data_IF_422339706285
#
_entry.id   IF_422339706285
#
_cell.length_a   1.000
_cell.length_b   1.000
_cell.length_c   1.000
_cell.angle_alpha   90.00
_cell.angle_beta   90.00
_cell.angle_gamma   90.00
#
_symmetry.space_group_name_H-M   'P 1'
#
loop_
_entity.id
_entity.type
_entity.pdbx_description
1 polymer ?
#
# COMPACT_ATOMS: atom_id res chain seq x y z
N UNK A 1 15.99 8.14 -17.91
CA UNK A 1 16.53 6.40 -17.91
C UNK A 1 16.00 5.20 -16.93
N UNK A 2 15.75 6.33 -15.95
CA UNK A 2 15.61 5.26 -14.95
C UNK A 2 14.08 4.61 -14.96
N UNK A 3 13.19 5.58 -15.71
CA UNK A 3 11.92 5.40 -15.62
C UNK A 3 11.77 3.76 -16.46
N UNK A 4 12.13 3.93 -17.59
CA UNK A 4 12.42 2.90 -18.65
C UNK A 4 12.76 1.46 -17.80
N UNK A 5 14.16 1.73 -17.33
CA UNK A 5 14.74 0.56 -16.63
C UNK A 5 13.64 0.22 -15.34
N UNK A 6 13.30 1.20 -14.65
CA UNK A 6 12.62 0.47 -13.51
C UNK A 6 10.83 -0.62 -13.86
N UNK A 7 10.64 0.31 -15.10
CA UNK A 7 9.47 -0.34 -16.42
C UNK A 7 9.65 -1.86 -16.79
N UNK A 8 11.03 -2.36 -17.21
CA UNK A 8 11.96 -3.46 -17.78
C UNK A 8 11.79 -4.32 -16.53
N UNK A 9 12.43 -3.68 -15.41
CA UNK A 9 12.41 -4.66 -14.17
C UNK A 9 10.83 -5.10 -13.75
N UNK A 10 10.40 -4.37 -13.80
CA UNK A 10 9.31 -4.61 -12.76
C UNK A 10 8.03 -4.74 -13.96
N UNK A 11 8.16 -5.05 -15.10
CA UNK A 11 7.17 -6.24 -16.42
C UNK A 11 7.97 -7.43 -16.15
N UNK A 12 9.33 -7.38 -16.00
CA UNK A 12 9.80 -8.94 -15.21
C UNK A 12 9.41 -9.77 -14.40
N UNK A 13 9.49 -9.19 -13.54
CA UNK A 13 9.03 -9.42 -12.10
C UNK A 13 7.92 -9.91 -12.15
N UNK A 14 6.72 -9.05 -12.27
CA UNK A 14 5.12 -8.97 -12.28
C UNK A 14 4.81 -10.44 -13.42
N UNK A 15 5.27 -10.18 -14.31
CA UNK A 15 4.82 -11.40 -15.51
C UNK A 15 5.60 -12.57 -14.86
N UNK A 16 6.69 -12.91 -14.43
CA UNK A 16 7.35 -13.78 -13.56
C UNK A 16 6.04 -14.65 -12.57
N UNK A 17 6.01 -13.58 -11.82
CA UNK A 17 4.92 -13.83 -10.14
C UNK A 17 3.49 -13.87 -10.55
N UNK A 18 3.59 -13.58 -11.54
CA UNK A 18 1.70 -13.15 -11.99
C UNK A 18 1.44 -15.16 -12.58
N UNK A 19 2.27 -15.14 -13.24
CA UNK A 19 2.44 -16.70 -14.13
C UNK A 19 2.47 -17.86 -12.94
N UNK A 20 3.93 -17.41 -11.69
CA UNK A 20 3.65 -18.57 -11.04
C UNK A 20 2.24 -18.36 -9.91
N UNK A 21 1.57 -17.18 -9.87
CA UNK A 21 0.37 -17.60 -8.92
C UNK A 21 -0.09 -18.54 -9.34
N UNK A 22 -0.57 -17.91 -10.55
CA UNK A 22 -1.81 -18.75 -11.53
C UNK A 22 -0.95 -20.00 -11.87
N UNK A 23 -0.35 -20.74 -11.86
CA UNK A 23 -0.18 -21.81 -12.05
C UNK A 23 -0.30 -22.67 -10.64
N UNK A 24 0.21 -21.83 -9.58
CA UNK A 24 0.37 -22.77 -8.12
C UNK A 24 -1.84 -22.61 -7.87
N UNK A 25 -2.28 -21.48 -8.17
CA UNK A 25 -3.35 -21.53 -8.39
C UNK A 25 -4.32 -22.21 -8.95
N UNK A 26 -3.90 -23.17 -10.32
CA UNK A 26 -4.70 -24.04 -10.85
C UNK A 26 -5.74 -24.95 -10.65
N UNK A 27 -5.08 -25.52 -10.11
CA UNK A 27 -5.61 -26.74 -9.08
C UNK A 27 -7.39 -26.35 -8.11
N UNK A 28 -7.20 -25.05 -8.51
CA UNK A 28 -8.84 -24.84 -7.63
C UNK A 28 -9.19 -23.52 -8.35
N UNK A 29 -8.27 -22.56 -8.50
CA UNK A 29 -9.19 -21.23 -9.37
C UNK A 29 -9.99 -20.90 -10.07
N UNK A 30 -9.89 -21.99 -11.60
CA UNK A 30 -10.91 -22.53 -12.34
C UNK A 30 -12.18 -23.20 -11.78
N UNK A 31 -12.24 -23.70 -10.79
CA UNK A 31 -13.39 -24.12 -10.12
C UNK A 31 -14.20 -23.09 -9.54
N UNK A 32 -13.33 -22.57 -8.66
CA UNK A 32 -13.84 -21.42 -8.43
C UNK A 32 -14.34 -20.31 -9.34
N UNK A 33 -14.01 -19.90 -9.87
CA UNK A 33 -14.16 -19.19 -11.09
C UNK A 33 -15.75 -19.51 -12.04
N UNK A 34 -15.77 -20.97 -12.37
CA UNK A 34 -16.94 -21.66 -12.53
C UNK A 34 -17.80 -21.52 -11.63
N UNK A 35 -17.34 -21.45 -10.30
CA UNK A 35 -18.84 -21.86 -9.54
C UNK A 35 -19.47 -20.02 -9.08
N UNK A 36 -18.35 -19.22 -9.26
CA UNK A 36 -18.79 -17.67 -9.50
C UNK A 36 -19.84 -17.59 -10.88
N UNK A 37 -19.09 -17.89 -11.95
CA UNK A 37 -19.24 -17.32 -13.21
C UNK A 37 -20.85 -18.32 -13.51
N UNK A 38 -20.95 -19.30 -13.46
CA UNK A 38 -22.09 -20.45 -13.73
C UNK A 38 -23.17 -19.96 -13.04
N UNK A 39 -24.24 -19.65 -13.20
CA UNK A 39 -25.48 -19.95 -12.61
C UNK A 39 -26.06 -20.72 -11.75
N UNK A 40 -26.05 -21.89 -12.60
CA UNK A 40 -26.62 -23.33 -12.61
C UNK A 40 -25.83 -24.12 -11.03
N UNK A 41 -24.18 -23.36 -11.05
CA UNK A 41 -23.32 -23.67 -9.35
C UNK A 41 -23.64 -23.09 -8.59
N UNK A 42 -24.20 -22.25 -8.39
CA UNK A 42 -24.73 -21.10 -7.11
C UNK A 42 -24.86 -21.71 -5.92
N UNK A 43 -25.74 -22.78 -5.60
CA UNK A 43 -26.13 -23.31 -4.58
C UNK A 43 -24.69 -24.56 -4.33
N UNK A 44 -23.81 -24.76 -4.76
CA UNK A 44 -22.22 -25.58 -4.58
C UNK A 44 -21.71 -25.12 -3.50
N UNK A 45 -22.16 -23.53 -3.25
CA UNK A 45 -20.99 -22.27 -2.47
C UNK A 45 -21.66 -22.43 -1.08
N UNK A 46 -23.01 -23.23 -0.24
CA UNK A 46 -23.57 -23.25 0.10
C UNK A 46 -24.19 -21.41 0.27
N UNK A 47 -25.53 -21.76 0.76
CA UNK A 47 -26.45 -20.29 0.67
C UNK A 47 -26.02 -19.03 1.18
N UNK A 48 -25.00 -18.97 2.20
CA UNK A 48 -24.20 -17.88 2.80
C UNK A 48 -22.83 -17.12 1.87
N UNK A 49 -22.64 -17.75 0.66
CA UNK A 49 -21.08 -17.28 0.07
C UNK A 49 -21.87 -16.35 -0.85
N UNK A 50 -22.45 -15.31 -1.51
CA UNK A 50 -23.28 -14.98 -2.41
C UNK A 50 -23.45 -13.19 -1.91
N UNK A 51 -22.37 -12.10 -2.62
CA UNK A 51 -22.55 -11.42 -2.48
C UNK A 51 -23.24 -10.89 -3.81
N UNK A 52 -24.59 -10.55 -4.36
CA UNK A 52 -24.64 -10.12 -5.57
C UNK A 52 -25.48 -8.53 -5.42
N UNK A 53 -24.51 -7.80 -5.81
CA UNK A 53 -24.87 -5.90 -5.83
C UNK A 53 -26.23 -6.12 -6.69
N UNK A 54 -26.41 -6.98 -8.10
CA UNK A 54 -27.91 -6.67 -8.77
C UNK A 54 -27.37 -5.98 -9.70
N UNK A 55 -26.14 -5.10 -9.78
CA UNK A 55 -26.13 -3.59 -10.81
C UNK A 55 -25.20 -4.72 -12.13
N UNK A 56 -24.45 -5.20 -12.09
CA UNK A 56 -23.60 -5.76 -13.41
C UNK A 56 -23.90 -7.36 -13.01
N UNK A 57 -23.58 -8.02 -13.72
CA UNK A 57 -23.53 -9.24 -14.06
C UNK A 57 -21.83 -10.04 -13.50
N UNK A 58 -21.50 -8.83 -14.45
CA UNK A 58 -19.94 -9.08 -14.48
C UNK A 58 -19.43 -8.77 -13.12
N UNK A 59 -19.41 -7.61 -12.82
CA UNK A 59 -19.20 -6.86 -11.49
C UNK A 59 -19.26 -7.75 -10.35
N UNK A 60 -21.02 -8.44 -10.04
CA UNK A 60 -21.31 -9.16 -9.02
C UNK A 60 -20.09 -10.80 -9.34
N UNK A 61 -20.09 -11.60 -10.31
CA UNK A 61 -19.01 -12.61 -10.43
C UNK A 61 -17.30 -12.31 -10.12
N UNK A 62 -16.95 -10.98 -10.04
CA UNK A 62 -15.14 -10.65 -9.94
C UNK A 62 -15.74 -10.58 -8.07
N UNK A 63 -16.69 -9.86 -7.74
CA UNK A 63 -16.90 -10.08 -6.26
C UNK A 63 -17.05 -11.28 -5.61
N UNK A 64 -17.44 -11.67 -6.19
CA UNK A 64 -17.78 -13.03 -5.38
C UNK A 64 -16.38 -14.33 -5.63
N UNK A 65 -15.41 -14.17 -6.94
CA UNK A 65 -14.06 -14.72 -6.71
C UNK A 65 -13.64 -13.84 -5.33
N UNK A 66 -13.24 -12.64 -5.81
CA UNK A 66 -12.30 -12.05 -4.57
C UNK A 66 -12.61 -12.14 -3.28
N UNK A 67 -14.27 -11.98 -3.39
CA UNK A 67 -14.35 -12.51 -1.23
C UNK A 67 -14.13 -13.58 -1.27
N UNK A 68 -14.31 -15.40 -2.12
CA UNK A 68 -14.04 -16.58 -1.71
C UNK A 68 -12.52 -16.67 -1.31
N UNK A 69 -11.65 -15.80 -2.63
CA UNK A 69 -10.02 -15.82 -1.90
C UNK A 69 -10.59 -15.07 -0.97
N UNK A 70 -10.41 -14.19 -0.67
CA UNK A 70 -9.84 -13.39 0.34
C UNK A 70 -10.40 -13.95 1.30
N UNK A 71 -11.83 -14.11 1.62
CA UNK A 71 -12.20 -15.55 2.71
C UNK A 71 -10.94 -16.55 2.79
N UNK A 72 -10.65 -17.51 2.07
CA UNK A 72 -10.09 -18.65 2.28
C UNK A 72 -8.89 -18.40 2.95
N UNK A 73 -8.49 -17.14 2.47
CA UNK A 73 -6.71 -17.16 3.06
C UNK A 73 -7.30 -16.63 4.21
N UNK A 74 -7.87 -16.00 4.69
CA UNK A 74 -8.48 -15.63 6.34
C UNK A 74 -8.62 -16.58 7.02
N UNK A 75 -9.18 -17.38 6.47
CA UNK A 75 -9.66 -18.93 7.04
C UNK A 75 -8.71 -20.19 7.43
N UNK A 76 -7.59 -19.68 6.63
CA UNK A 76 -6.34 -20.24 7.00
C UNK A 76 -5.47 -19.93 8.25
N UNK A 77 -4.91 -21.06 8.90
CA UNK A 77 -4.16 -20.65 10.29
C UNK A 77 -2.78 -19.46 9.79
N UNK A 78 -2.32 -19.41 9.05
CA UNK A 78 -1.19 -18.63 8.47
C UNK A 78 -1.40 -17.78 7.33
N UNK A 79 -3.01 -18.11 6.35
CA UNK A 79 -3.23 -16.42 5.72
C UNK A 79 -3.38 -15.70 6.49
N UNK A 80 -4.31 -15.76 7.69
CA UNK A 80 -5.03 -14.48 8.34
C UNK A 80 -3.69 -13.70 8.40
N UNK A 81 -2.79 -14.16 9.58
CA UNK A 81 -1.48 -13.68 9.72
C UNK A 81 -0.64 -13.10 8.36
N UNK A 82 -0.86 -13.54 7.34
CA UNK A 82 -0.28 -13.13 5.81
C UNK A 82 -1.27 -11.87 5.39
N UNK A 83 -2.48 -12.12 5.34
CA UNK A 83 -3.59 -10.97 4.82
C UNK A 83 -3.55 -9.51 6.34
N UNK A 84 -3.04 -9.58 7.24
CA UNK A 84 -2.65 -8.43 8.45
C UNK A 84 -1.87 -7.66 7.75
N UNK A 85 -0.60 -8.64 7.77
CA UNK A 85 0.74 -7.94 7.21
C UNK A 85 0.60 -7.05 5.43
N UNK A 86 -0.16 -7.95 4.87
CA UNK A 86 -0.72 -7.84 3.57
C UNK A 86 -1.26 -6.01 3.67
N UNK A 87 -2.19 -6.07 4.54
CA UNK A 87 -2.88 -4.62 4.72
C UNK A 87 -2.17 -4.11 5.32
N UNK A 88 -1.04 -4.13 6.30
CA UNK A 88 -0.23 -3.05 6.88
C UNK A 88 0.82 -2.53 5.62
N UNK A 89 1.11 -3.49 4.60
CA UNK A 89 2.36 -3.39 3.44
C UNK A 89 1.13 -2.42 1.98
N UNK A 90 -0.03 -2.82 1.89
CA UNK A 90 -0.54 -1.91 1.41
C UNK A 90 -1.07 -1.06 1.52
N UNK A 91 -1.80 -0.51 2.60
CA UNK A 91 -1.94 0.77 3.30
C UNK A 91 -0.42 1.54 3.33
N UNK A 92 0.75 1.29 3.51
CA UNK A 92 2.27 1.94 3.28
C UNK A 92 2.45 2.27 2.12
N UNK A 93 2.37 1.28 0.97
CA UNK A 93 2.04 1.26 -0.73
C UNK A 93 1.39 2.80 -0.85
N UNK A 94 0.01 2.38 -0.75
CA UNK A 94 -1.06 3.25 -0.99
C UNK A 94 -0.45 4.45 -0.35
N UNK A 95 0.01 5.18 1.10
CA UNK A 95 0.09 5.97 1.56
C UNK A 95 1.33 6.65 0.81
N UNK A 96 2.31 5.93 0.54
CA UNK A 96 3.70 6.34 -0.69
C UNK A 96 2.77 7.26 -1.55
N UNK A 97 2.02 6.03 -1.94
CA UNK A 97 1.45 6.95 -3.96
C UNK A 97 0.98 8.25 -3.15
N UNK A 98 -0.12 8.60 -1.99
CA UNK A 98 -0.77 9.85 -1.82
C UNK A 98 0.11 10.80 -1.62
N UNK A 99 1.23 10.53 -0.18
CA UNK A 99 2.17 11.35 -0.20
C UNK A 99 2.53 12.40 -1.46
N UNK A 100 3.55 11.07 -1.95
CA UNK A 100 4.70 11.89 -2.72
C UNK A 100 3.42 11.97 -4.05
N UNK A 101 2.02 11.69 -4.36
CA UNK A 101 1.39 12.07 -5.34
C UNK A 101 0.99 13.57 -5.38
N UNK A 102 0.56 13.58 -4.18
CA UNK A 102 0.78 15.17 -3.51
C UNK A 102 1.21 16.13 -3.90
N UNK A 103 2.57 15.99 -3.44
CA UNK A 103 3.64 17.06 -4.08
C UNK A 103 2.93 17.83 -4.89
N UNK A 104 3.32 19.28 -4.50
CA UNK A 104 2.44 20.25 -5.71
C UNK A 104 3.57 20.06 -7.50
N UNK A 105 4.36 19.24 -7.08
CA UNK A 105 5.19 18.84 -8.99
C UNK A 105 3.80 17.57 -9.42
N UNK A 106 3.33 17.19 -8.93
CA UNK A 106 2.37 15.63 -9.05
C UNK A 106 1.11 15.50 -9.08
N UNK A 107 0.48 16.51 -8.22
CA UNK A 107 -0.77 16.32 -7.91
C UNK A 107 -1.50 16.76 -9.35
N UNK A 108 -1.64 17.15 -10.01
CA UNK A 108 -2.38 16.83 -11.39
C UNK A 108 -2.10 16.01 -12.22
N UNK A 109 -1.69 15.04 -12.19
CA UNK A 109 -0.99 13.86 -12.84
C UNK A 109 -1.44 12.74 -12.01
N UNK A 110 -0.35 12.43 -11.06
CA UNK A 110 -0.21 11.33 -10.57
C UNK A 110 -1.47 11.05 -9.11
N UNK A 111 -1.78 11.98 -8.60
CA UNK A 111 -2.70 11.94 -7.33
C UNK A 111 -4.95 12.00 -7.97
N UNK A 112 -4.23 12.13 -9.62
CA UNK A 112 -5.76 12.12 -10.29
C UNK A 112 -6.42 11.22 -10.34
N UNK A 113 -5.45 9.71 -10.87
CA UNK A 113 -5.20 8.50 -10.86
C UNK A 113 -4.98 7.58 -9.71
N UNK A 114 -4.78 8.17 -8.21
CA UNK A 114 -4.83 7.45 -7.29
C UNK A 114 -6.13 6.83 -7.40
N UNK A 115 -7.30 6.83 -7.00
CA UNK A 115 -8.34 5.76 -6.72
C UNK A 115 -8.12 4.56 -8.09
N UNK A 116 -7.78 4.52 -9.32
CA UNK A 116 -7.31 3.66 -10.44
C UNK A 116 -6.34 3.00 -10.22
N UNK A 117 -5.35 3.33 -9.39
CA UNK A 117 -4.56 2.40 -8.80
C UNK A 117 -4.67 1.58 -7.71
N UNK A 118 -5.42 2.32 -7.24
CA UNK A 118 -5.86 1.07 -5.99
C UNK A 118 -6.89 -0.11 -6.08
N UNK A 119 -7.68 0.50 -6.99
CA UNK A 119 -8.63 -0.64 -7.57
C UNK A 119 -8.14 -1.52 -8.76
N UNK A 120 -7.09 -0.92 -9.21
CA UNK A 120 -6.29 -1.66 -9.97
C UNK A 120 -5.22 -2.87 -8.96
N UNK A 121 -5.13 -2.23 -7.96
CA UNK A 121 -4.13 -3.06 -7.08
C UNK A 121 -5.20 -4.01 -6.11
N UNK A 122 -5.74 -3.90 -5.89
CA UNK A 122 -7.25 -4.57 -5.76
C UNK A 122 -7.34 -6.17 -6.57
N UNK A 123 -7.33 -6.12 -7.85
CA UNK A 123 -7.69 -6.31 -9.27
C UNK A 123 -6.65 -7.45 -9.06
N UNK A 124 -5.11 -7.12 -9.60
CA UNK A 124 -4.24 -7.19 -10.14
C UNK A 124 -2.99 -7.52 -9.13
N UNK A 125 -3.38 -7.43 -7.59
CA UNK A 125 -2.30 -7.20 -6.57
C UNK A 125 -1.37 -5.80 -6.72
N UNK A 126 -1.48 -5.91 -5.57
CA UNK A 126 -1.03 -3.97 -5.10
C UNK A 126 1.07 -4.41 -5.53
N UNK A 127 1.36 -4.77 -5.46
CA UNK A 127 2.53 -5.71 -6.37
C UNK A 127 2.48 -5.00 -7.91
N UNK A 128 1.87 -5.53 -8.45
CA UNK A 128 1.91 -5.46 -9.98
C UNK A 128 1.63 -3.72 -10.26
N UNK A 129 0.92 -3.16 -9.59
CA UNK A 129 0.26 -1.74 -9.26
C UNK A 129 2.03 -0.97 -9.13
N UNK A 130 2.00 -1.35 -8.15
CA UNK A 130 3.21 -0.68 -7.12
C UNK A 130 4.54 -0.54 -7.92
N UNK A 131 4.93 -1.44 -8.68
CA UNK A 131 5.76 -1.87 -9.22
C UNK A 131 6.17 -1.61 -11.03
N UNK A 132 5.07 -1.69 -11.84
CA UNK A 132 4.88 -1.57 -12.58
C UNK A 132 4.54 -0.20 -13.38
N UNK A 133 3.30 0.29 -12.30
CA UNK A 133 2.81 1.41 -12.90
C UNK A 133 3.40 2.68 -12.34
N UNK A 134 3.03 2.48 -10.78
CA UNK A 134 3.81 3.69 -10.03
C UNK A 134 5.05 3.96 -9.33
N UNK A 135 6.16 3.41 -9.96
CA UNK A 135 7.41 3.40 -9.68
C UNK A 135 7.92 3.86 -10.76
N UNK A 136 7.67 3.28 -12.04
CA UNK A 136 8.43 4.52 -13.17
C UNK A 136 7.71 5.72 -13.78
N UNK A 137 6.36 5.89 -13.61
CA UNK A 137 5.51 6.78 -12.99
C UNK A 137 6.19 8.09 -12.52
N UNK A 138 6.03 7.70 -11.43
CA UNK A 138 6.76 8.39 -10.03
C UNK A 138 8.32 9.09 -10.31
N UNK A 139 8.98 8.18 -11.54
CA UNK A 139 10.28 8.38 -11.50
C UNK A 139 10.57 9.24 -12.83
N UNK A 140 9.71 9.28 -13.80
CA UNK A 140 9.12 9.78 -15.34
C UNK A 140 8.76 11.32 -14.77
N UNK A 141 7.70 11.40 -14.14
CA UNK A 141 7.40 12.92 -13.44
C UNK A 141 8.56 13.47 -12.60
N UNK A 142 9.10 12.85 -11.88
CA UNK A 142 10.25 13.76 -10.89
C UNK A 142 11.26 13.93 -12.02
N UNK A 143 11.79 13.51 -13.51
CA UNK A 143 12.46 14.04 -14.10
C UNK A 143 12.00 14.87 -15.06
N UNK A 144 10.56 15.06 -15.20
CA UNK A 144 10.00 15.95 -15.88
C UNK A 144 9.66 17.27 -14.65
N UNK A 145 9.52 17.06 -13.74
CA UNK A 145 8.96 18.23 -12.82
C UNK A 145 10.54 19.33 -13.24
N UNK A 146 9.85 20.88 -13.30
CA UNK A 146 10.54 21.82 -13.22
C UNK A 146 11.30 21.86 -11.83
N UNK A 147 12.83 22.21 -12.12
CA UNK A 147 13.52 22.15 -10.40
C UNK A 147 13.35 23.23 -9.76
N UNK A 148 12.17 23.77 -10.35
CA UNK A 148 12.13 25.38 -8.94
C UNK A 148 11.93 25.06 -7.33
N UNK A 149 12.49 26.05 -6.93
CA UNK A 149 13.02 25.64 -5.71
C UNK A 149 11.49 24.98 -4.06
N UNK A 150 10.27 25.31 -4.90
CA UNK A 150 8.92 25.36 -4.04
C UNK A 150 8.07 24.06 -4.74
N UNK A 151 8.45 22.97 -5.81
CA UNK A 151 7.81 21.91 -6.50
C UNK A 151 7.51 20.71 -5.45
N UNK A 152 8.61 20.38 -4.54
CA UNK A 152 8.34 19.13 -4.16
C UNK A 152 7.73 19.48 -2.83
N UNK A 153 7.33 20.76 -3.08
CA UNK A 153 6.67 20.79 -1.17
C UNK A 153 5.18 20.00 -0.85
N UNK A 154 4.87 19.74 0.07
CA UNK A 154 3.46 18.72 0.34
C UNK A 154 3.14 19.82 1.55
N UNK A 155 2.13 20.32 1.73
CA UNK A 155 1.32 21.09 2.77
C UNK A 155 0.60 20.07 4.03
N UNK A 156 0.56 20.57 4.96
CA UNK A 156 0.14 19.74 6.60
C UNK A 156 -1.31 19.57 6.06
N UNK A 157 -2.11 20.20 5.62
CA UNK A 157 -3.20 19.51 5.26
C UNK A 157 -3.75 18.17 4.10
N UNK A 158 -2.36 18.30 3.63
CA UNK A 158 -2.32 17.23 2.68
C UNK A 158 -1.53 15.85 2.93
N UNK A 159 -0.58 15.95 3.72
CA UNK A 159 0.40 14.84 4.76
C UNK A 159 -1.02 14.64 5.83
N UNK A 160 -1.45 15.18 6.89
CA UNK A 160 -2.08 14.45 7.76
C UNK A 160 -3.66 14.26 6.94
N UNK A 161 -3.58 14.84 5.96
CA UNK A 161 -5.69 14.55 5.33
C UNK A 161 -5.22 12.97 4.62
N UNK A 162 -4.42 12.90 4.14
CA UNK A 162 -4.18 11.54 3.30
C UNK A 162 -3.74 10.77 4.47
N UNK A 163 -2.98 10.86 5.49
CA UNK A 163 -2.53 10.00 6.80
C UNK A 163 -3.87 9.64 7.20
N UNK A 164 -4.93 10.12 7.63
CA UNK A 164 -6.14 10.59 8.33
C UNK A 164 -7.21 9.56 7.63
N UNK A 165 -7.26 9.83 5.85
CA UNK A 165 -8.12 9.20 5.05
C UNK A 165 -7.81 7.52 4.92
N UNK A 166 -6.48 7.53 4.76
CA UNK A 166 -6.22 5.97 4.91
C UNK A 166 -5.93 5.09 6.05
N UNK A 167 -5.96 6.25 7.22
CA UNK A 167 -6.08 5.57 8.62
C UNK A 167 -7.33 5.02 8.80
N UNK A 168 -8.67 5.65 8.74
CA UNK A 168 -9.87 5.65 8.72
C UNK A 168 -10.43 5.18 7.45
N UNK A 169 -10.22 5.16 6.31
CA UNK A 169 -11.15 4.20 5.30
C UNK A 169 -10.04 3.33 4.66
N UNK A 170 -8.92 2.69 5.65
CA UNK A 170 -8.39 1.13 5.42
C UNK A 170 -7.85 0.28 6.41
N UNK A 171 -6.89 1.11 7.15
CA UNK A 171 -6.45 0.65 8.36
C UNK A 171 -7.72 -0.16 9.40
N UNK A 172 -8.46 0.94 9.18
CA UNK A 172 -9.41 0.38 10.54
C UNK A 172 -10.10 -0.39 9.79
N UNK A 173 -10.92 0.19 8.69
CA UNK A 173 -11.85 -1.76 7.81
C UNK A 173 -11.15 -2.89 8.50
N UNK A 174 -9.76 -2.64 7.82
CA UNK A 174 -8.85 -4.06 7.96
C UNK A 174 -8.62 -4.38 9.55
N UNK A 175 -8.76 -3.85 10.23
CA UNK A 175 -8.25 -4.16 11.71
C UNK A 175 -9.92 -4.54 12.19
N UNK A 176 -10.99 -4.32 11.60
CA UNK A 176 -12.30 -4.65 11.58
C UNK A 176 -12.46 -5.83 11.32
N UNK A 177 -12.26 -6.19 10.08
CA UNK A 177 -12.47 -7.70 9.14
C UNK A 177 -11.62 -8.64 10.13
N UNK A 178 -10.09 -8.08 10.24
CA UNK A 178 -9.13 -9.38 10.95
C UNK A 178 -9.49 -9.18 12.86
N UNK A 179 -10.53 -8.99 12.99
CA UNK A 179 -10.93 -8.71 14.57
C UNK A 179 -11.35 -10.03 15.02
N UNK A 180 -12.12 -10.40 16.39
CA UNK A 180 -13.23 -11.35 16.26
C UNK A 180 -14.45 -10.64 16.19
N UNK A 181 -14.46 -9.50 16.22
CA UNK A 181 -15.88 -9.23 16.23
C UNK A 181 -16.57 -9.11 14.74
N UNK A 182 -16.19 -9.76 13.68
CA UNK A 182 -16.26 -10.78 12.50
C UNK A 182 -17.00 -12.17 12.97
N UNK A 183 -17.97 -12.73 12.86
CA UNK A 183 -17.72 -13.98 13.00
C UNK A 183 -17.22 -14.58 11.60
N UNK A 184 -16.86 -16.04 11.43
CA UNK A 184 -16.33 -16.82 10.56
C UNK A 184 -17.99 -16.94 9.68
N UNK A 185 -17.45 -16.54 8.14
CA UNK A 185 -18.55 -17.07 7.04
C UNK A 185 -19.45 -16.13 7.67
N UNK A 186 -19.58 -15.43 8.17
CA UNK A 186 -20.50 -14.22 8.37
C UNK A 186 -20.91 -13.44 7.16
N UNK A 187 -22.21 -13.38 6.83
CA UNK A 187 -22.77 -12.36 6.30
C UNK A 187 -21.84 -10.99 5.84
N UNK A 188 -21.43 -10.06 6.99
CA UNK A 188 -20.94 -9.40 7.69
C UNK A 188 -19.55 -9.41 7.02
N UNK A 189 -18.41 -10.68 7.39
CA UNK A 189 -17.47 -10.78 6.62
C UNK A 189 -17.24 -10.29 5.21
N UNK A 190 -18.20 -10.72 4.75
CA UNK A 190 -18.56 -11.03 3.09
C UNK A 190 -18.83 -9.55 2.59
N UNK A 191 -19.29 -9.00 3.48
CA UNK A 191 -20.15 -7.79 3.15
C UNK A 191 -18.30 -6.48 3.27
N UNK A 192 -18.33 -6.62 3.93
CA UNK A 192 -17.07 -6.08 4.70
C UNK A 192 -15.53 -5.94 3.73
N UNK A 193 -15.54 -7.19 2.64
CA UNK A 193 -14.78 -7.99 1.75
C UNK A 193 -14.81 -6.82 0.58
N UNK A 194 -15.93 -7.06 0.30
CA UNK A 194 -17.05 -6.07 -0.94
C UNK A 194 -16.45 -5.30 -0.65
N UNK A 195 -16.79 -4.92 -0.11
CA UNK A 195 -16.39 -3.10 0.55
C UNK A 195 -14.98 -2.68 0.78
N UNK A 196 -14.34 -3.61 1.18
CA UNK A 196 -12.41 -3.38 1.04
C UNK A 196 -12.37 -3.55 -0.58
N UNK A 197 -12.93 -4.26 -1.39
CA UNK A 197 -12.38 -4.20 -2.77
C UNK A 197 -12.68 -3.18 -3.45
N UNK A 198 -13.51 -1.87 -3.19
CA UNK A 198 -13.93 -0.70 -3.77
C UNK A 198 -13.46 0.43 -2.99
N UNK A 199 -12.60 -0.14 -1.93
CA UNK A 199 -12.42 1.16 -0.51
C UNK A 199 -11.34 2.34 -1.13
N UNK A 200 -10.22 1.82 -2.10
CA UNK A 200 -9.75 3.16 -3.06
C UNK A 200 -10.49 3.61 -3.36
N UNK A 201 -12.14 3.62 -3.96
CA UNK A 201 -12.80 4.85 -4.97
C UNK A 201 -13.25 5.67 -4.03
N UNK A 202 -13.85 5.02 -2.20
CA UNK A 202 -13.98 5.75 -1.41
C UNK A 202 -12.53 5.98 -0.92
N UNK A 203 -11.51 6.35 -1.04
CA UNK A 203 -10.38 7.24 -0.31
C UNK A 203 -10.57 8.24 -0.86
N UNK A 204 -10.24 8.57 -2.10
CA UNK A 204 -10.22 9.34 -3.33
C UNK A 204 -10.93 10.73 -2.67
N UNK A 205 -12.41 10.74 -2.56
CA UNK A 205 -13.56 11.83 -1.73
C UNK A 205 -12.89 12.15 -0.48
N UNK A 206 -12.35 11.06 0.43
CA UNK A 206 -11.88 11.04 1.79
C UNK A 206 -11.07 12.05 1.93
N UNK A 207 -10.03 11.86 1.12
CA UNK A 207 -8.47 12.75 1.51
C UNK A 207 -8.53 14.11 1.33
N UNK A 208 -9.43 14.50 0.09
CA UNK A 208 -9.60 16.31 0.59
C UNK A 208 -10.40 16.47 1.84
N UNK A 209 -11.90 15.43 1.80
CA UNK A 209 -12.72 16.34 3.18
C UNK A 209 -11.89 15.61 4.03
N UNK A 210 -10.80 14.95 4.96
CA UNK A 210 -10.23 14.74 5.89
C UNK A 210 -9.39 16.34 5.97
N UNK A 211 -8.63 16.45 4.74
CA UNK A 211 -7.43 17.68 4.54
C UNK A 211 -8.57 19.05 5.02
N UNK A 212 -10.00 18.91 4.66
CA UNK A 212 -10.72 20.27 5.27
C UNK A 212 -10.57 20.69 6.56
N UNK A 213 -10.92 19.19 6.85
CA UNK A 213 -10.42 19.45 8.50
C UNK A 213 -9.31 20.13 9.05
N UNK A 214 -8.03 19.80 8.67
CA UNK A 214 -6.97 20.14 9.15
C UNK A 214 -6.05 21.67 8.43
N UNK A 215 -7.50 21.70 7.48
CA UNK A 215 -7.42 23.30 6.87
C UNK A 215 -7.95 24.56 8.16
N UNK A 216 -9.43 23.86 8.41
CA UNK A 216 -10.03 24.25 9.45
C UNK A 216 -9.63 24.65 10.90
N UNK A 217 -8.56 23.69 10.97
CA UNK A 217 -8.06 23.75 12.38
C UNK A 217 -7.06 25.05 12.51
N UNK A 218 -6.69 25.36 11.45
CA UNK A 218 -5.83 26.57 11.15
C UNK A 218 -4.20 26.72 11.45
N UNK A 219 -3.36 27.03 10.77
CA UNK A 219 -1.86 27.36 11.24
C UNK A 219 -1.42 28.22 11.82
N UNK A 220 -0.45 28.07 12.43
CA UNK A 220 0.32 29.00 13.51
C UNK A 220 0.98 30.24 12.74
N UNK A 221 1.38 29.51 11.53
CA UNK A 221 1.90 30.36 10.35
C UNK A 221 1.18 31.27 9.39
N UNK A 222 -0.62 31.32 9.56
CA UNK A 222 -1.51 31.91 9.17
C UNK A 222 -1.16 33.21 9.44
N UNK A 223 -0.19 33.93 10.87
CA UNK A 223 -0.22 35.24 11.49
C UNK A 223 1.11 35.78 11.30
N UNK A 224 1.88 35.64 10.06
CA UNK A 224 3.30 35.64 9.66
C UNK A 224 2.81 36.63 8.55
N UNK A 225 3.74 38.11 8.79
CA UNK A 225 3.11 38.99 7.82
C UNK A 225 4.50 39.01 6.38
N UNK A 226 5.16 38.12 7.00
CA UNK A 226 6.38 38.18 5.59
C UNK A 226 5.63 37.34 4.96
N UNK A 227 5.56 37.60 3.45
CA UNK A 227 5.06 36.56 2.78
C UNK A 227 5.83 35.09 2.30
N UNK A 228 6.91 35.70 2.32
CA UNK A 228 8.41 34.71 1.98
C UNK A 228 9.09 33.94 3.15
N UNK A 229 8.61 34.21 4.54
CA UNK A 229 8.92 33.68 5.57
C UNK A 229 7.37 32.47 5.90
N UNK A 230 6.50 33.57 5.61
CA UNK A 230 5.25 32.37 5.31
C UNK A 230 5.63 30.83 4.81
N UNK A 231 5.49 31.20 3.68
CA UNK A 231 5.86 30.19 2.54
C UNK A 231 6.64 29.01 2.75
N UNK A 232 8.02 29.57 3.41
CA UNK A 232 9.01 28.55 3.94
C UNK A 232 8.70 28.19 5.46
N UNK A 233 8.10 28.16 6.11
CA UNK A 233 7.27 28.03 7.52
C UNK A 233 6.12 26.80 7.02
N UNK A 234 5.39 27.32 5.88
CA UNK A 234 4.22 26.04 5.49
C UNK A 234 4.97 25.00 5.11
N UNK A 235 6.14 25.42 4.16
CA UNK A 235 7.10 23.73 3.57
C UNK A 235 7.68 23.04 4.45
N UNK A 236 8.02 23.96 5.79
CA UNK A 236 8.73 22.96 7.07
C UNK A 236 7.65 22.34 8.10
N UNK A 237 6.51 23.32 7.97
CA UNK A 237 5.23 22.85 8.67
C UNK A 237 5.08 21.18 8.27
N UNK A 238 4.71 21.32 6.47
CA UNK A 238 4.28 20.04 5.78
C UNK A 238 5.57 18.86 5.93
N UNK A 239 6.38 19.11 5.92
CA UNK A 239 7.52 18.28 5.84
C UNK A 239 7.56 18.13 7.17
N UNK A 240 7.27 17.99 8.58
CA UNK A 240 7.64 17.85 9.82
C UNK A 240 6.12 16.69 9.92
N UNK A 241 5.17 17.35 9.41
CA UNK A 241 3.83 16.25 9.19
C UNK A 241 3.71 15.49 8.45
N UNK A 242 4.65 15.65 7.00
CA UNK A 242 5.27 14.18 6.37
C UNK A 242 6.36 13.28 7.20
N UNK A 243 7.04 13.76 7.89
CA UNK A 243 8.25 13.00 8.33
C UNK A 243 7.48 12.35 9.68
N UNK A 244 6.49 12.71 10.32
CA UNK A 244 5.30 12.02 11.31
C UNK A 244 4.58 11.05 10.89
N UNK A 245 3.94 11.36 9.94
CA UNK A 245 3.33 10.12 9.07
C UNK A 245 3.85 8.99 8.46
N UNK A 246 4.97 9.58 8.10
CA UNK A 246 6.39 8.07 7.86
C UNK A 246 6.23 7.11 9.43
N UNK A 247 6.67 8.05 10.15
CA UNK A 247 6.98 7.32 11.52
C UNK A 247 5.48 6.68 12.14
N UNK A 248 4.71 7.23 11.82
CA UNK A 248 4.02 6.92 12.71
C UNK A 248 3.39 5.09 12.07
N UNK A 249 3.48 5.39 10.63
CA UNK A 249 3.28 3.98 9.72
C UNK A 249 4.30 2.88 9.86
N UNK A 250 5.30 3.46 10.24
CA UNK A 250 6.69 2.38 10.31
C UNK A 250 6.41 2.00 11.54
N UNK A 251 6.19 2.88 12.80
CA UNK A 251 6.15 2.22 14.39
C UNK A 251 4.73 1.38 13.98
N UNK A 252 3.85 1.16 13.28
CA UNK A 252 2.03 0.81 13.32
C UNK A 252 2.41 -0.87 12.66
N UNK A 253 3.01 -1.00 11.56
CA UNK A 253 3.82 -1.83 10.56
C UNK A 253 4.31 -2.49 11.20
N UNK A 254 5.54 -2.29 11.94
CA UNK A 254 6.31 -2.57 13.26
C UNK A 254 5.63 -3.36 14.19
N UNK A 255 4.89 -2.56 14.58
CA UNK A 255 4.07 -3.58 16.01
C UNK A 255 2.95 -4.77 15.45
N UNK A 256 2.78 -4.54 14.15
CA UNK A 256 1.62 -5.65 13.05
C UNK A 256 2.85 -6.61 12.36
N UNK A 257 3.74 -6.48 12.56
CA UNK A 257 4.72 -7.45 12.26
C UNK A 257 5.58 -8.31 13.75
N UNK A 258 5.82 -7.53 14.64
CA UNK A 258 5.84 -8.41 15.69
C UNK A 258 4.53 -9.02 16.67
N UNK A 259 3.46 -8.38 16.13
CA UNK A 259 1.76 -8.94 16.78
C UNK A 259 1.55 -9.98 16.15
N UNK A 260 1.90 -10.60 14.88
CA UNK A 260 1.75 -11.05 13.55
C UNK A 260 2.63 -12.27 14.18
N UNK A 261 4.08 -12.05 14.53
CA UNK A 261 4.86 -13.30 14.28
C UNK A 261 4.79 -13.69 15.97
N UNK A 262 4.56 -12.98 17.10
CA UNK A 262 4.07 -13.38 17.98
C UNK A 262 2.51 -14.69 18.23
N UNK A 263 1.70 -13.86 17.79
CA UNK A 263 0.71 -15.03 17.47
C UNK A 263 0.69 -16.06 16.48
N UNK A 264 1.18 -16.23 15.52
CA UNK A 264 1.99 -17.43 15.16
C UNK A 264 2.59 -18.05 15.86
N UNK A 265 4.07 -17.78 16.49
CA UNK A 265 4.79 -18.36 17.79
C UNK A 265 3.73 -19.03 18.89
N UNK A 266 3.18 -18.12 19.23
CA UNK A 266 2.21 -18.71 20.56
C UNK A 266 1.65 -20.02 19.90
N UNK A 267 1.04 -20.07 18.61
CA UNK A 267 0.37 -21.58 18.64
C UNK A 267 1.56 -22.85 18.37
N UNK A 268 2.45 -22.21 18.64
CA UNK A 268 3.68 -23.33 18.14
C UNK A 268 4.09 -23.43 16.64
N UNK A 269 3.82 -22.88 16.01
CA UNK A 269 3.88 -23.05 14.71
C UNK A 269 5.59 -22.69 14.05
N UNK A 270 5.99 -23.50 13.32
CA UNK A 270 7.46 -23.67 12.84
C UNK A 270 7.41 -22.83 11.84
N UNK A 271 7.37 -21.47 11.63
CA UNK A 271 6.97 -19.88 10.19
C UNK A 271 7.98 -20.46 9.04
N UNK A 272 9.05 -20.90 9.48
CA UNK A 272 10.05 -21.58 8.28
C UNK A 272 9.66 -22.40 7.20
N UNK A 273 9.67 -23.74 8.37
CA UNK A 273 9.06 -24.88 7.52
C UNK A 273 7.47 -24.42 6.96
N UNK A 274 6.81 -23.91 7.71
CA UNK A 274 5.53 -23.41 6.80
C UNK A 274 5.40 -22.76 5.62
N UNK A 275 6.20 -21.26 5.64
CA UNK A 275 6.66 -20.54 4.32
C UNK A 275 7.29 -21.39 3.69
N UNK A 276 8.05 -22.54 3.42
CA UNK A 276 8.77 -23.75 2.73
C UNK A 276 7.62 -24.32 2.27
N UNK A 277 6.85 -24.94 2.71
CA UNK A 277 5.44 -25.98 2.32
C UNK A 277 5.06 -25.09 1.68
N UNK A 278 4.70 -23.76 1.92
CA UNK A 278 3.35 -22.84 0.88
C UNK A 278 4.02 -22.66 -0.19
N UNK A 279 5.37 -22.30 -0.46
CA UNK A 279 6.28 -21.60 -1.71
C UNK A 279 6.08 -22.55 -2.80
N UNK A 280 6.15 -24.14 -2.16
CA UNK A 280 6.20 -25.67 -3.01
C UNK A 280 4.96 -25.66 -3.25
N UNK A 281 3.63 -25.25 -2.58
CA UNK A 281 2.11 -26.01 -2.60
C UNK A 281 1.93 -25.30 -4.96
N UNK A 282 1.04 -26.19 -5.19
CA UNK A 282 0.58 -27.34 -5.20
C UNK A 282 1.35 -28.68 -5.04
N UNK A 283 2.28 -28.53 -5.26
CA UNK A 283 3.44 -29.65 -5.46
C UNK A 283 3.86 -30.55 -4.34
N UNK A 284 3.66 -29.83 -2.94
CA UNK A 284 4.11 -30.23 -2.15
C UNK A 284 2.73 -30.91 -1.11
N UNK A 285 1.62 -30.43 -1.63
CA UNK A 285 0.20 -30.76 -1.01
C UNK A 285 0.14 -32.24 -1.42
N UNK A 286 -0.80 -33.35 -0.37
CA UNK A 286 -0.75 -34.49 -0.36
C UNK A 286 -2.03 -34.77 -1.91
N UNK A 287 -2.42 -35.64 -2.04
CA UNK A 287 -3.55 -36.30 -3.07
C UNK A 287 -4.68 -36.16 -2.01
N UNK A 288 -5.99 -35.48 -3.05
CA UNK A 288 -7.27 -35.58 -2.13
C UNK A 288 -7.69 -34.81 -1.19
N UNK A 289 -6.80 -33.77 -1.26
CA UNK A 289 -7.34 -32.15 -0.31
C UNK A 289 -8.32 -31.83 -0.50
N UNK A 290 -9.52 -32.04 0.41
CA UNK A 290 -10.57 -31.29 -0.28
C UNK A 290 -10.68 -29.88 -0.63
N UNK A 291 -11.50 -29.23 -1.33
CA UNK A 291 -11.91 -28.40 -2.35
C UNK A 291 -11.94 -27.25 -1.42
N UNK A 292 -12.51 -27.09 0.02
CA UNK A 292 -12.27 -25.68 0.37
C UNK A 292 -10.82 -26.13 1.08
N UNK A 293 -10.18 -27.17 1.67
CA UNK A 293 -8.55 -26.46 2.39
C UNK A 293 -7.49 -26.49 1.37
N UNK A 294 -7.96 -27.02 -0.07
CA UNK A 294 -7.24 -25.89 -0.82
C UNK A 294 -7.47 -25.41 -1.24
N UNK A 295 -8.25 -24.30 -1.54
CA UNK A 295 -8.52 -23.47 -1.18
C UNK A 295 -8.18 -22.47 -0.51
N UNK A 296 -8.04 -22.34 0.84
CA UNK A 296 -7.58 -22.27 2.18
C UNK A 296 -5.70 -22.02 1.94
N UNK A 297 -5.01 -23.13 1.56
CA UNK A 297 -3.58 -23.32 1.53
C UNK A 297 -3.03 -22.32 -0.17
N UNK A 298 -3.87 -22.32 -1.12
CA UNK A 298 -3.14 -21.48 -2.51
C UNK A 298 -3.76 -19.94 -2.26
N UNK A 299 -4.59 -19.79 -1.86
CA UNK A 299 -5.16 -18.65 -1.71
C UNK A 299 -4.01 -17.70 -0.49
N UNK A 300 -3.81 -18.29 0.35
CA UNK A 300 -2.96 -18.17 1.39
C UNK A 300 -1.11 -17.99 0.96
N UNK A 301 -0.63 -19.12 -0.17
CA UNK A 301 0.09 -19.01 -1.27
C UNK A 301 0.40 -17.92 -1.85
N UNK A 302 -0.72 -17.66 -2.52
CA UNK A 302 -0.93 -16.54 -3.55
C UNK A 302 -0.43 -15.28 -2.41
N UNK A 303 -1.54 -15.03 -1.57
CA UNK A 303 -1.12 -13.72 -0.66
C UNK A 303 0.25 -13.64 -0.44
N UNK A 304 0.96 -14.45 0.08
CA UNK A 304 2.61 -14.69 0.72
C UNK A 304 3.44 -14.42 -0.34
N UNK A 305 3.17 -14.91 -1.58
CA UNK A 305 4.28 -14.23 -3.10
C UNK A 305 3.58 -12.65 -3.40
N UNK A 306 2.42 -12.44 -3.18
CA UNK A 306 1.90 -11.06 -2.98
C UNK A 306 2.74 -10.30 -2.30
N UNK A 307 2.78 -10.71 -0.95
CA UNK A 307 4.20 -9.73 0.19
C UNK A 307 5.31 -9.92 -0.36
N UNK A 308 5.79 -10.95 -0.27
CA UNK A 308 7.04 -10.85 -1.27
C UNK A 308 7.57 -9.99 -2.05
N UNK A 309 6.46 -10.15 -3.51
CA UNK A 309 6.91 -9.27 -4.18
C UNK A 309 6.88 -8.01 -4.18
N UNK A 310 5.76 -6.91 -3.06
CA UNK A 310 5.76 -5.89 -2.93
C UNK A 310 6.96 -5.53 -1.74
N UNK A 311 7.32 -6.02 -1.25
CA UNK A 311 8.62 -6.29 -0.18
C UNK A 311 9.67 -6.08 -1.13
N UNK A 312 9.84 -6.75 -2.54
CA UNK A 312 10.93 -6.40 -3.29
C UNK A 312 10.71 -5.15 -4.13
N UNK A 313 9.49 -4.61 -4.38
CA UNK A 313 9.24 -3.79 -4.89
C UNK A 313 9.00 -2.28 -3.93
N UNK A 314 9.46 -2.68 -2.52
CA UNK A 314 9.75 -1.23 -1.77
C UNK A 314 11.05 -1.10 -1.77
N UNK A 315 11.97 -2.20 -1.66
CA UNK A 315 13.61 -2.32 -2.18
C UNK A 315 13.47 -1.71 -3.23
N UNK A 316 13.24 -1.77 -4.40
CA UNK A 316 13.13 -1.09 -5.87
C UNK A 316 12.86 0.21 -5.44
N UNK A 317 12.19 0.62 -4.78
CA UNK A 317 11.63 2.15 -4.90
C UNK A 317 13.01 2.61 -4.38
N UNK A 318 13.15 2.10 -3.04
CA UNK A 318 14.40 2.96 -2.66
C UNK A 318 16.00 3.05 -3.39
N UNK A 319 15.78 1.85 -4.52
CA UNK A 319 17.14 2.02 -4.93
C UNK A 319 16.52 3.16 -6.76
N UNK A 320 15.98 3.02 -6.76
CA UNK A 320 16.06 3.95 -7.92
C UNK A 320 15.41 5.35 -7.19
N UNK A 321 14.99 6.29 -6.02
CA UNK A 321 14.79 6.62 -5.64
C UNK A 321 16.43 7.63 -4.66
N UNK A 322 16.89 6.78 -4.03
CA UNK A 322 18.30 7.21 -3.59
C UNK A 322 19.56 6.36 -3.47
N UNK A 323 19.22 4.85 -4.59
CA UNK A 323 20.68 4.69 -4.68
C UNK A 323 20.53 3.15 -4.09
N UNK A 324 21.39 2.19 -4.70
CA UNK A 324 21.76 0.76 -4.46
C UNK A 324 21.69 0.78 -2.90
N UNK A 325 23.16 1.48 -2.29
CA UNK A 325 23.11 1.50 -1.06
C UNK A 325 22.28 1.65 -0.05
N UNK A 326 20.94 2.56 -0.35
CA UNK A 326 20.10 2.65 0.26
C UNK A 326 18.94 1.61 0.26
N UNK A 327 18.88 1.05 -0.65
CA UNK A 327 17.82 -0.23 -1.00
C UNK A 327 18.49 -1.09 -0.66
N UNK A 328 20.25 -1.48 -0.46
CA UNK A 328 20.25 -3.01 0.60
C UNK A 328 20.08 -2.75 1.84
N UNK A 329 20.28 -1.79 2.79
CA UNK A 329 20.00 -1.34 4.00
C UNK A 329 18.23 -1.75 4.06
N UNK A 330 17.39 -0.80 3.23
CA UNK A 330 16.17 -1.40 3.63
C UNK A 330 15.91 -2.98 3.11
N UNK A 331 16.42 -3.92 2.53
CA UNK A 331 16.75 -5.11 2.04
C UNK A 331 16.68 -5.72 3.62
N UNK A 332 17.93 -5.68 4.07
CA UNK A 332 18.59 -5.73 5.36
C UNK A 332 17.68 -5.66 6.50
N UNK A 333 17.28 -4.92 6.43
CA UNK A 333 16.15 -3.86 7.48
C UNK A 333 15.00 -4.80 7.87
N UNK A 334 13.86 -5.06 6.46
CA UNK A 334 12.71 -5.28 6.20
C UNK A 334 12.79 -6.82 7.33
N UNK A 335 13.48 -7.43 6.89
CA UNK A 335 13.02 -9.17 7.68
C UNK A 335 12.69 -8.46 9.36
N UNK A 336 13.79 -7.79 9.98
CA UNK A 336 13.70 -7.57 11.34
C UNK A 336 12.65 -7.18 12.07
N UNK A 337 12.20 -5.87 11.13
CA UNK A 337 11.23 -5.12 11.75
C UNK A 337 9.48 -4.87 10.28
N UNK A 338 9.95 -5.58 9.70
CA UNK A 338 8.45 -5.72 8.78
C UNK A 338 9.19 -4.71 7.43
N UNK A 339 8.66 -5.34 5.83
CA UNK A 339 8.83 -4.28 5.03
C UNK A 339 8.42 -3.38 5.18
N UNK A 340 6.81 -3.24 5.08
CA UNK A 340 5.85 -2.01 5.14
C UNK A 340 6.72 -1.15 6.06
N UNK A 341 6.96 -1.72 7.45
CA UNK A 341 8.01 -0.57 8.67
C UNK A 341 9.14 -0.30 7.89
N UNK A 342 10.03 -0.92 7.58
CA UNK A 342 11.27 -0.75 6.57
C UNK A 342 11.32 0.39 5.66
N UNK A 343 10.16 0.44 4.61
CA UNK A 343 10.14 1.56 3.47
C UNK A 343 9.48 2.43 3.96
N UNK A 344 8.86 2.47 5.75
CA UNK A 344 8.28 3.73 6.00
C UNK A 344 9.54 4.28 6.42
N UNK A 345 10.40 3.80 7.38
CA UNK A 345 11.20 4.10 8.03
C UNK A 345 12.28 4.90 6.91
N UNK A 346 12.87 4.47 6.15
CA UNK A 346 13.41 4.85 5.00
C UNK A 346 12.61 6.23 4.35
N UNK A 347 11.90 6.34 4.27
CA UNK A 347 10.91 7.02 3.93
C UNK A 347 10.71 8.65 4.87
N UNK A 348 10.81 8.21 6.16
CA UNK A 348 11.37 9.43 6.83
C UNK A 348 12.73 9.82 7.05
N UNK A 349 13.64 9.00 7.04
CA UNK A 349 14.73 9.31 7.16
C UNK A 349 15.24 10.30 5.35
N UNK A 350 14.65 9.68 4.52
CA UNK A 350 14.92 10.65 3.37
C UNK A 350 14.54 12.35 2.90
N UNK A 351 12.75 12.21 3.70
CA UNK A 351 12.60 13.22 4.13
C UNK A 351 13.54 14.52 4.45
N UNK A 352 14.59 13.92 5.85
CA UNK A 352 15.67 14.65 6.49
C UNK A 352 16.31 15.15 5.18
N UNK A 353 16.44 14.16 4.23
CA UNK A 353 17.72 14.37 3.35
C UNK A 353 17.43 15.16 2.05
N UNK A 354 15.61 15.26 1.98
CA UNK A 354 15.40 16.15 0.65
C UNK A 354 15.55 17.29 0.54
N UNK A 355 15.45 18.28 2.13
CA UNK A 355 15.39 19.76 2.07
C UNK A 355 16.27 19.92 3.25
N UNK A 356 16.86 20.80 3.09
CA UNK A 356 17.60 21.29 4.49
C UNK A 356 16.86 22.84 3.98
N UNK A 357 16.10 23.00 4.85
CA UNK A 357 15.40 24.63 4.79
C UNK A 357 16.78 25.96 4.90
N UNK A 358 17.40 25.41 5.90
CA UNK A 358 18.86 26.54 6.35
C UNK A 358 19.86 26.77 5.64
N UNK A 359 19.51 25.45 4.26
CA UNK A 359 21.36 25.99 3.39
C UNK A 359 20.55 27.65 2.07
N UNK A 360 19.14 27.61 2.24
CA UNK A 360 17.93 28.38 1.69
C UNK A 360 18.07 29.82 2.15
N UNK A 361 18.11 29.80 3.57
CA UNK A 361 17.93 30.40 4.48
C UNK A 361 19.01 31.53 4.41
N UNK A 362 19.87 30.69 4.45
CA UNK A 362 21.48 31.55 4.60
C UNK A 362 21.76 32.27 3.70
N UNK A 363 21.57 31.58 2.11
CA UNK A 363 21.80 32.07 0.75
C UNK A 363 20.66 33.68 0.72
N UNK A 364 19.00 33.29 1.25
CA UNK A 364 18.30 34.38 0.98
C UNK A 364 18.59 35.28 2.15
N UNK A 365 19.22 35.26 3.13
CA UNK A 365 20.13 36.01 4.01
C UNK A 365 21.07 37.08 3.35
N UNK A 366 21.73 35.98 2.79
CA UNK A 366 23.33 36.95 2.30
C UNK A 366 22.52 37.62 0.66
N UNK A 367 21.39 37.29 -0.19
CA UNK A 367 21.28 38.03 -0.91
C UNK A 367 20.60 39.34 -0.99
N UNK A 368 19.68 38.95 0.30
CA UNK A 368 18.80 40.41 0.92
C UNK A 368 20.00 41.33 1.61
N UNK A 369 20.93 40.96 2.24
CA UNK A 369 22.24 41.56 2.98
C UNK A 369 22.84 42.70 2.04
N UNK A 370 22.58 41.56 0.52
CA UNK A 370 23.62 42.34 -0.48
C UNK A 370 22.68 43.07 -1.68
N UNK A 371 21.89 42.81 -1.53
CA UNK A 371 20.69 43.94 -2.13
C UNK A 371 21.03 45.12 -1.27
N UNK A 372 20.60 45.08 0.51
CA UNK A 372 20.49 45.93 1.12
C UNK A 372 21.91 47.00 0.94
N UNK A 373 23.45 46.97 0.65
CA UNK A 373 24.32 46.81 0.70
C UNK A 373 24.24 47.77 -0.54
N UNK A 374 23.44 47.59 -1.61
CA UNK A 374 23.63 48.12 -3.41
C UNK A 374 22.65 49.37 -2.85
N UNK A 375 21.98 50.08 -2.20
CA UNK A 375 21.39 51.01 -1.85
C UNK A 375 21.93 51.99 -0.77
#
# INVERSE_FOLDING_TARGET
MKAILSLLIGVAIVTYTTHNMLEGAEPWAPKLLDVCFNPANKDLLGKDRVVYTGIFSFLDRTICFFNNFSQSALHDILGAPFMRLMIGAFGTAYSLMAFEGSRRGFKTTLLIAYPIFGLLANLFGVYAVFIVVWIPLSLYYREKSPKENNIWTITLPEAYGALLAIVLGYFVPGAVIASPLVEHNSRLEQELLAIWLVLPVILAPMIPFCGTIFKKLGSPVNNVADPILRERLYAAEGKDALERSYLFLGVTNMLLYFGTYLTIAHQGIRIWDSILMLLNAPGSLPAGVPFEDLGKLLATRTVLVDLIVLSIGFVLWAIFQSGFMVGMVVALIAPLVGPAAAVSFYAYYREGTLENPTTTLDQAVKEAIAEGEKK
#
